data_IF_584462538827
#
_entry.id   IF_584462538827
#
_cell.length_a   1.000
_cell.length_b   1.000
_cell.length_c   1.000
_cell.angle_alpha   90.00
_cell.angle_beta   90.00
_cell.angle_gamma   90.00
#
_symmetry.space_group_name_H-M   'P 1'
#
loop_
_entity.id
_entity.type
_entity.pdbx_description
1 polymer ?
#
# COMPACT_ATOMS: atom_id res chain seq x y z
N UNK A 1 11.19 8.76 -8.90
CA UNK A 1 10.82 8.05 -9.50
C UNK A 1 10.31 6.87 -8.31
N UNK A 2 9.51 5.76 -8.71
CA UNK A 2 8.45 5.15 -7.73
C UNK A 2 9.31 4.10 -7.36
N UNK A 3 9.64 3.34 -6.22
CA UNK A 3 9.66 1.79 -5.72
C UNK A 3 8.54 0.92 -5.57
N UNK A 4 7.72 0.65 -6.70
CA UNK A 4 6.71 -0.07 -6.18
C UNK A 4 6.51 -1.68 -5.62
N UNK A 5 5.78 -1.97 -3.94
CA UNK A 5 6.65 -3.29 -3.72
C UNK A 5 4.93 -3.57 -3.95
N UNK A 6 4.18 -4.77 -4.47
CA UNK A 6 3.32 -5.18 -4.94
C UNK A 6 2.57 -6.48 -3.95
N UNK A 7 1.62 -6.63 -3.02
CA UNK A 7 1.18 -7.74 -2.68
C UNK A 7 -0.53 -7.78 -3.61
N UNK A 8 -0.39 -8.80 -3.43
CA UNK A 8 -1.79 -9.06 -3.72
C UNK A 8 -2.70 -10.42 -3.27
N UNK A 9 -3.88 -10.41 -3.47
CA UNK A 9 -4.64 -12.00 -3.07
C UNK A 9 -5.63 -12.17 -3.95
N UNK A 10 -5.85 -13.06 -4.11
CA UNK A 10 -7.28 -13.81 -4.51
C UNK A 10 -8.58 -14.05 -4.16
N UNK A 11 -8.15 -14.43 -2.97
CA UNK A 11 -9.37 -15.19 -2.28
C UNK A 11 -9.63 -14.33 -0.62
N UNK A 12 -9.05 -13.32 -0.62
CA UNK A 12 -9.35 -12.40 0.12
C UNK A 12 -9.14 -10.62 0.18
N UNK A 13 -9.89 -9.87 0.74
CA UNK A 13 -10.09 -8.41 0.66
C UNK A 13 -7.92 -7.74 0.86
N UNK A 14 -7.51 -8.29 1.39
CA UNK A 14 -6.24 -8.28 2.06
C UNK A 14 -4.92 -9.16 1.59
N UNK A 15 -4.21 -9.03 1.32
CA UNK A 15 -2.67 -10.05 0.90
C UNK A 15 -2.73 -10.40 2.84
N UNK A 16 -2.55 -11.52 3.14
CA UNK A 16 -1.88 -12.21 4.24
C UNK A 16 -1.03 -11.06 5.20
N UNK A 17 -1.36 -11.45 6.64
CA UNK A 17 -0.48 -10.87 7.50
C UNK A 17 1.10 -10.71 7.57
N UNK A 18 1.54 -11.90 6.78
CA UNK A 18 2.92 -12.43 6.36
C UNK A 18 3.27 -11.76 4.97
N UNK A 19 2.89 -11.45 4.16
CA UNK A 19 2.55 -10.56 3.25
C UNK A 19 3.09 -9.28 3.22
N UNK A 20 2.00 -8.41 4.10
CA UNK A 20 2.20 -7.12 4.57
C UNK A 20 2.78 -7.04 5.55
N UNK A 21 3.84 -7.56 6.48
CA UNK A 21 4.71 -7.78 6.97
C UNK A 21 6.24 -8.06 6.32
N UNK A 22 6.13 -8.43 5.11
CA UNK A 22 7.09 -8.44 4.06
C UNK A 22 7.25 -6.75 3.35
N UNK A 23 6.16 -6.70 3.00
CA UNK A 23 5.77 -5.21 2.05
C UNK A 23 6.51 -4.19 3.17
N UNK A 24 6.26 -4.20 4.05
CA UNK A 24 6.45 -3.12 5.15
C UNK A 24 8.17 -3.30 5.67
N UNK A 25 9.14 -4.36 5.45
CA UNK A 25 10.30 -4.56 5.76
C UNK A 25 11.14 -4.10 4.46
N UNK A 26 10.76 -4.01 3.34
CA UNK A 26 10.76 -3.58 2.04
C UNK A 26 10.95 -1.82 2.01
N UNK A 27 9.32 -1.26 2.98
CA UNK A 27 9.35 -0.28 3.12
C UNK A 27 10.59 0.59 3.66
N UNK A 28 10.76 -0.10 4.77
CA UNK A 28 12.10 0.64 5.55
C UNK A 28 13.12 0.65 4.67
N UNK A 29 13.52 -0.60 3.62
CA UNK A 29 15.15 -0.25 2.94
C UNK A 29 14.93 0.95 2.20
N UNK A 30 13.68 0.65 1.01
CA UNK A 30 13.22 1.57 0.27
C UNK A 30 13.14 3.46 1.02
N UNK A 31 12.68 3.36 1.97
CA UNK A 31 12.54 5.00 2.49
C UNK A 31 14.23 5.33 2.86
N UNK A 32 14.94 4.33 3.11
CA UNK A 32 16.57 4.66 3.51
C UNK A 32 17.90 4.63 2.40
N UNK A 33 17.17 4.31 1.28
CA UNK A 33 18.11 4.59 -0.10
C UNK A 33 18.83 5.91 0.19
N UNK A 34 20.55 5.65 0.01
CA UNK A 34 21.12 6.78 0.07
C UNK A 34 21.57 7.22 -1.56
N UNK A 35 21.97 6.42 -2.05
CA UNK A 35 21.92 6.82 -3.65
C UNK A 35 21.20 5.81 -4.72
N UNK A 36 20.23 6.96 -5.09
CA UNK A 36 19.39 6.71 -6.38
C UNK A 36 19.33 7.42 -7.09
N UNK A 37 19.86 6.92 -8.72
CA UNK A 37 20.13 7.52 -9.69
C UNK A 37 19.50 6.76 -11.20
N UNK A 38 19.55 7.76 -11.77
CA UNK A 38 18.95 6.76 -13.08
C UNK A 38 20.08 7.34 -13.96
N UNK A 39 20.18 6.68 -14.97
CA UNK A 39 21.29 7.34 -16.16
C UNK A 39 22.52 8.20 -15.63
N UNK A 40 23.01 7.84 -14.54
CA UNK A 40 23.75 9.08 -13.40
C UNK A 40 22.93 10.37 -12.96
N UNK A 41 21.83 10.53 -13.21
CA UNK A 41 21.63 11.83 -12.49
C UNK A 41 20.14 11.14 -11.42
N UNK A 42 20.82 12.04 -9.99
CA UNK A 42 20.01 11.76 -8.63
C UNK A 42 18.56 11.90 -9.49
N UNK A 43 17.96 11.18 -8.42
CA UNK A 43 16.30 11.15 -8.63
C UNK A 43 15.54 10.88 -7.21
N UNK A 44 14.96 11.71 -6.70
CA UNK A 44 14.38 11.05 -5.73
C UNK A 44 13.28 10.03 -5.56
N UNK A 45 13.79 8.95 -4.75
CA UNK A 45 12.59 7.86 -5.15
C UNK A 45 11.68 8.10 -3.65
N UNK A 46 10.79 7.50 -4.21
CA UNK A 46 9.16 7.19 -3.76
C UNK A 46 8.98 6.28 -3.60
N UNK A 47 8.76 5.34 -2.58
CA UNK A 47 8.54 4.14 -1.93
C UNK A 47 6.93 4.54 -1.95
N UNK A 48 6.21 3.07 -2.52
CA UNK A 48 4.71 2.76 -2.12
C UNK A 48 4.71 1.03 -2.63
N UNK A 49 3.81 1.40 -1.51
CA UNK A 49 2.94 -0.48 -0.96
C UNK A 49 2.06 -1.02 -1.71
N UNK A 50 1.62 -1.60 -2.71
CA UNK A 50 0.30 -1.63 -3.36
C UNK A 50 -0.13 -2.93 -2.35
N UNK A 51 -1.23 -3.06 -2.03
CA UNK A 51 -2.07 -4.14 -1.41
C UNK A 51 -3.22 -4.00 -2.78
N UNK A 52 -3.40 -4.96 -3.19
CA UNK A 52 -4.52 -5.58 -4.02
C UNK A 52 -5.18 -6.82 -3.88
N UNK A 53 -5.98 -6.65 -4.82
CA UNK A 53 -7.04 -8.07 -4.36
C UNK A 53 -8.70 -8.18 -5.41
N UNK A 54 -8.64 -9.50 -5.88
CA UNK A 54 -9.78 -9.17 -6.92
C UNK A 54 -10.99 -9.35 -6.36
N UNK A 55 -11.40 -9.05 -4.68
CA UNK A 55 -12.67 -8.99 -4.33
C UNK A 55 -12.62 -7.67 -3.72
N UNK A 56 -11.92 -6.65 -3.82
CA UNK A 56 -12.04 -5.53 -3.92
C UNK A 56 -12.90 -4.37 -4.46
N UNK A 57 -13.48 -3.80 -4.50
CA UNK A 57 -14.32 -2.28 -5.01
C UNK A 57 -13.66 -0.97 -4.69
N UNK A 58 -12.95 -0.86 -5.53
CA UNK A 58 -12.82 0.96 -5.39
C UNK A 58 -11.28 1.02 -5.29
N UNK A 59 -10.97 2.13 -5.07
CA UNK A 59 -9.49 2.15 -4.09
C UNK A 59 -9.50 3.65 -3.13
N UNK A 60 -8.40 3.07 -2.40
CA UNK A 60 -7.84 4.55 -1.40
C UNK A 60 -6.42 4.42 -1.49
N UNK A 61 -5.28 5.46 -0.25
CA UNK A 61 -4.07 5.45 -0.16
C UNK A 61 -4.52 6.55 0.88
N UNK A 62 -2.74 6.26 1.45
CA UNK A 62 -2.72 7.05 2.53
C UNK A 62 -2.99 8.51 2.73
N UNK A 63 -3.38 9.15 1.24
CA UNK A 63 -3.34 10.50 1.59
C UNK A 63 -4.80 10.82 1.04
N UNK A 64 -6.22 9.82 0.79
CA UNK A 64 -7.19 9.39 1.54
C UNK A 64 -8.20 10.54 2.69
N UNK A 65 -9.20 11.08 2.36
CA UNK A 65 -9.52 11.84 3.39
C UNK A 65 -10.54 10.64 4.43
N UNK A 66 -10.43 11.09 5.74
CA UNK A 66 -11.38 9.85 6.99
C UNK A 66 -12.74 9.18 6.13
N UNK A 67 -13.60 10.27 5.28
CA UNK A 67 -14.92 9.82 4.97
C UNK A 67 -14.46 8.80 3.11
N UNK A 68 -13.24 9.14 2.76
CA UNK A 68 -13.43 8.24 1.86
C UNK A 68 -13.04 7.04 1.91
N UNK A 69 -11.94 7.02 3.58
CA UNK A 69 -11.51 5.64 3.82
C UNK A 69 -12.51 4.87 4.42
N UNK A 70 -13.61 5.51 5.21
CA UNK A 70 -14.87 4.90 5.79
C UNK A 70 -15.62 4.60 4.67
N UNK A 71 -15.66 5.42 3.58
CA UNK A 71 -16.81 4.73 2.60
C UNK A 71 -15.97 3.45 1.84
N UNK A 72 -15.09 3.52 1.76
CA UNK A 72 -14.25 2.50 0.99
C UNK A 72 -14.16 0.84 1.93
N UNK A 73 -14.15 1.42 3.60
CA UNK A 73 -14.15 -0.14 4.27
C UNK A 73 -15.75 0.08 4.40
N UNK A 74 -16.62 0.56 4.47
CA UNK A 74 -18.29 -0.31 4.30
C UNK A 74 -18.46 -0.30 2.99
N UNK A 75 -18.34 -0.16 1.65
CA UNK A 75 -18.59 -0.81 0.50
C UNK A 75 -17.93 -2.04 0.18
N UNK A 76 -16.54 -2.33 1.14
CA UNK A 76 -15.75 -3.93 1.00
C UNK A 76 -16.29 -4.78 2.09
N UNK A 77 -17.19 -4.25 2.99
CA UNK A 77 -17.77 -4.99 4.24
C UNK A 77 -16.23 -5.38 5.10
N UNK A 78 -15.57 -4.59 5.05
CA UNK A 78 -13.96 -5.41 5.69
C UNK A 78 -14.24 -5.55 7.21
N UNK A 79 -13.72 -6.44 8.23
CA UNK A 79 -14.04 -7.09 9.60
C UNK A 79 -13.14 -6.41 9.99
N UNK A 80 -13.40 -6.02 11.63
CA UNK A 80 -12.84 -5.15 12.81
C UNK A 80 -11.36 -5.67 12.63
N UNK A 81 -10.82 -6.62 12.49
CA UNK A 81 -9.14 -6.71 12.40
C UNK A 81 -8.51 -6.55 11.21
N UNK A 82 -9.47 -5.91 10.14
CA UNK A 82 -8.89 -5.63 8.80
C UNK A 82 -8.75 -3.79 9.34
N UNK A 83 -9.74 -3.54 9.77
CA UNK A 83 -9.94 -2.16 9.84
C UNK A 83 -8.75 -1.68 10.51
N UNK A 84 -8.43 -2.26 11.65
CA UNK A 84 -7.50 -2.05 12.87
C UNK A 84 -6.28 -2.35 12.06
N UNK A 85 -5.62 -3.16 10.86
CA UNK A 85 -4.63 -3.34 10.09
C UNK A 85 -4.41 -1.96 8.86
N UNK A 86 -5.17 -1.59 8.39
CA UNK A 86 -5.63 -0.27 7.46
C UNK A 86 -4.85 0.61 8.38
N UNK A 87 -5.79 0.78 9.51
CA UNK A 87 -5.55 2.47 10.18
C UNK A 87 -3.77 2.09 10.68
N UNK A 88 -3.43 0.94 11.16
CA UNK A 88 -2.49 1.01 11.88
C UNK A 88 -0.82 0.81 10.32
N UNK A 89 -1.25 0.52 9.41
CA UNK A 89 -0.72 0.99 8.19
C UNK A 89 -0.78 2.12 7.71
N UNK A 90 -1.92 3.05 7.54
CA UNK A 90 -1.64 4.32 6.90
C UNK A 90 -1.35 5.53 8.42
N UNK A 91 -1.44 4.72 10.19
CA UNK A 91 0.01 5.64 10.93
C UNK A 91 0.98 5.52 10.74
N UNK A 92 1.28 4.33 10.06
CA UNK A 92 3.14 3.87 9.64
C UNK A 92 3.36 5.02 8.66
N UNK A 93 2.38 4.78 7.52
CA UNK A 93 2.88 5.89 6.61
C UNK A 93 3.06 7.45 7.01
N UNK A 94 2.13 8.08 7.72
CA UNK A 94 2.60 9.24 8.49
C UNK A 94 3.97 9.26 9.42
N UNK A 95 4.58 8.52 9.73
CA UNK A 95 5.56 8.33 10.43
C UNK A 95 6.84 7.62 9.76
N UNK A 96 6.79 7.27 8.11
CA UNK A 96 7.51 7.01 7.35
C UNK A 96 7.65 7.35 5.80
N UNK A 97 8.42 7.78 5.00
CA UNK A 97 8.68 8.25 4.28
C UNK A 97 7.87 7.39 2.66
N UNK A 98 6.99 6.84 3.05
CA UNK A 98 6.08 6.00 2.33
C UNK A 98 4.43 6.04 1.96
N UNK A 99 4.45 5.57 0.74
CA UNK A 99 2.65 5.81 0.48
C UNK A 99 1.95 4.00 0.47
N UNK A 100 1.05 4.12 0.99
CA UNK A 100 0.19 2.78 0.50
C UNK A 100 -1.00 2.76 -0.09
N UNK A 101 -1.48 2.08 -1.34
CA UNK A 101 -2.36 2.15 -2.04
C UNK A 101 -3.24 0.67 -1.91
N UNK A 102 -4.34 1.00 -1.50
CA UNK A 102 -5.21 -0.52 -1.29
C UNK A 102 -6.30 -0.01 -2.37
N UNK A 103 -6.20 -0.78 -3.44
CA UNK A 103 -7.10 -1.24 -4.68
C UNK A 103 -7.64 -2.27 -5.19
N UNK A 104 -8.64 -2.10 -6.02
CA UNK A 104 -8.99 -3.20 -6.82
C UNK A 104 -7.63 -3.67 -7.99
N UNK A 105 -7.55 -4.85 -7.91
CA UNK A 105 -6.68 -5.51 -9.03
C UNK A 105 -6.87 -4.89 -10.31
N UNK A 106 -5.48 -3.99 -11.24
CA UNK A 106 -5.92 -3.50 -12.08
C UNK A 106 -5.27 -4.46 -13.08
N UNK A 107 -6.00 -4.91 -14.34
CA UNK A 107 -5.35 -5.83 -15.35
C UNK A 107 -4.49 -5.30 -16.13
N UNK A 108 -3.93 -4.13 -15.94
CA UNK A 108 -2.47 -3.76 -16.71
C UNK A 108 -1.34 -3.72 -16.01
N UNK A 109 -1.51 -4.64 -15.24
CA UNK A 109 0.25 -5.74 -14.81
C UNK A 109 0.73 -7.05 -16.14
N UNK A 110 0.40 -6.72 -17.15
CA UNK A 110 0.49 -7.77 -18.27
C UNK A 110 1.20 -6.84 -19.66
#
# INVERSE_FOLDING_TARGET
MFLVEGKHSINSLLPSKGDIKDGLLKMILYCNLIETKVDGKDMECRPILELTSTKLKGQINSNSSEKEISDFINNNAFNEGQKQIIKKLFEETKCNNFAVNIKHESLDRL
#
